data_IF_288979578016
#
_entry.id   IF_288979578016
#
_cell.length_a   1.000
_cell.length_b   1.000
_cell.length_c   1.000
_cell.angle_alpha   90.00
_cell.angle_beta   90.00
_cell.angle_gamma   90.00
#
_symmetry.space_group_name_H-M   'P 1'
#
loop_
_entity.id
_entity.type
_entity.pdbx_description
1 polymer ?
#
# COMPACT_ATOMS: atom_id res chain seq x y z
N UNK A 1 7.13 3.61 -20.89
CA UNK A 1 6.08 4.51 -21.54
C UNK A 1 4.96 3.94 -22.07
N UNK A 2 4.53 2.40 -21.83
CA UNK A 2 3.15 2.02 -21.69
C UNK A 2 2.44 2.01 -20.41
N UNK A 3 3.53 2.14 -19.14
CA UNK A 3 2.81 1.73 -18.09
C UNK A 3 1.40 3.26 -17.51
N UNK A 4 1.83 4.56 -17.76
CA UNK A 4 1.22 5.04 -17.96
C UNK A 4 -0.03 5.04 -18.76
N UNK A 5 0.13 4.87 -19.95
CA UNK A 5 -1.12 4.45 -21.04
C UNK A 5 -2.02 3.18 -20.37
N UNK A 6 -1.42 1.89 -20.00
CA UNK A 6 -2.16 1.03 -19.90
C UNK A 6 -3.04 1.54 -18.20
N UNK A 7 -2.41 2.11 -17.61
CA UNK A 7 -3.29 2.59 -16.06
C UNK A 7 -4.11 3.36 -16.13
N UNK A 8 -3.92 4.39 -17.18
CA UNK A 8 -5.05 5.26 -18.01
C UNK A 8 -6.05 4.71 -18.66
N UNK A 9 -6.00 3.55 -19.21
CA UNK A 9 -7.18 2.85 -19.94
C UNK A 9 -7.72 1.89 -19.01
N UNK A 10 -7.17 1.30 -18.22
CA UNK A 10 -7.81 0.56 -17.01
C UNK A 10 -8.06 1.44 -16.40
N UNK A 11 -8.21 2.38 -15.66
CA UNK A 11 -8.90 3.61 -14.88
C UNK A 11 -10.26 3.92 -15.78
N UNK A 12 -9.61 4.15 -16.80
CA UNK A 12 -11.04 4.61 -17.60
C UNK A 12 -11.94 3.48 -18.17
N UNK A 13 -11.95 2.23 -17.98
CA UNK A 13 -12.14 1.48 -18.12
C UNK A 13 -13.27 0.82 -17.23
N UNK A 14 -12.81 1.12 -15.82
CA UNK A 14 -13.14 0.41 -14.37
C UNK A 14 -14.42 2.38 -14.05
N UNK A 15 -13.98 3.43 -14.76
CA UNK A 15 -14.73 4.49 -14.53
C UNK A 15 -16.13 4.34 -15.39
N UNK A 16 -16.10 3.28 -16.70
CA UNK A 16 -17.39 3.24 -17.69
C UNK A 16 -16.96 4.21 -18.65
N UNK A 17 -15.80 4.68 -18.94
CA UNK A 17 -15.52 5.16 -20.51
C UNK A 17 -15.11 4.65 -21.55
N UNK A 18 -15.98 4.95 -22.73
CA UNK A 18 -14.83 3.98 -24.11
C UNK A 18 -13.94 5.26 -24.34
N UNK A 19 -12.95 5.01 -25.27
CA UNK A 19 -11.70 5.79 -25.91
C UNK A 19 -12.43 7.41 -26.52
N UNK A 20 -13.54 6.79 -26.77
CA UNK A 20 -14.73 8.20 -27.50
C UNK A 20 -15.19 9.23 -26.65
N UNK A 21 -16.22 8.48 -25.69
CA UNK A 21 -16.45 9.27 -24.41
C UNK A 21 -15.11 10.13 -23.34
N UNK A 22 -14.33 9.54 -23.41
CA UNK A 22 -13.08 9.87 -22.93
C UNK A 22 -12.48 11.44 -23.85
N UNK A 23 -12.03 11.10 -25.07
CA UNK A 23 -12.16 11.89 -25.95
C UNK A 23 -12.57 13.40 -25.57
N UNK A 24 -14.34 13.22 -25.37
CA UNK A 24 -14.88 13.86 -25.96
C UNK A 24 -15.06 14.98 -24.53
N UNK A 25 -15.09 13.98 -23.55
CA UNK A 25 -14.82 14.73 -22.11
C UNK A 25 -13.77 15.53 -21.76
N UNK A 26 -12.50 15.16 -21.91
CA UNK A 26 -11.47 15.96 -22.29
C UNK A 26 -10.87 16.99 -22.32
N UNK A 27 -11.73 16.94 -24.05
CA UNK A 27 -12.21 17.90 -25.25
C UNK A 27 -10.73 17.54 -26.06
N UNK A 28 -10.07 16.35 -25.76
CA UNK A 28 -9.04 15.96 -27.25
C UNK A 28 -9.44 15.06 -28.08
N UNK A 29 -8.48 15.33 -29.43
CA UNK A 29 -8.58 14.49 -30.28
C UNK A 29 -8.39 13.12 -30.59
N UNK A 30 -9.66 12.18 -30.78
CA UNK A 30 -9.56 10.69 -30.78
C UNK A 30 -8.39 9.92 -31.07
N UNK A 31 -7.97 10.69 -31.97
CA UNK A 31 -6.43 9.89 -32.77
C UNK A 31 -5.23 10.46 -32.09
N UNK A 32 -5.33 11.66 -31.20
CA UNK A 32 -4.45 12.07 -30.12
C UNK A 32 -4.69 10.88 -29.44
N UNK A 33 -5.35 10.79 -28.47
CA UNK A 33 -6.03 10.12 -27.15
C UNK A 33 -4.98 8.54 -27.29
N UNK A 34 -6.42 8.41 -28.56
CA UNK A 34 -5.84 6.90 -29.04
C UNK A 34 -3.96 6.74 -29.26
N UNK A 35 -3.35 7.38 -29.72
CA UNK A 35 -1.88 7.39 -29.68
C UNK A 35 -1.44 7.17 -28.38
N UNK A 36 -1.65 7.93 -27.46
CA UNK A 36 -1.11 8.08 -26.08
C UNK A 36 -1.74 7.05 -25.67
N UNK A 37 -2.97 6.30 -25.46
CA UNK A 37 -3.52 5.36 -24.58
C UNK A 37 -3.02 3.98 -25.19
N UNK A 38 -2.50 4.25 -26.16
CA UNK A 38 -1.61 2.94 -27.05
C UNK A 38 -0.54 2.70 -27.17
N UNK A 39 0.46 3.91 -25.86
CA UNK A 39 1.47 4.25 -25.75
C UNK A 39 2.96 3.97 -26.78
N UNK A 40 1.79 4.64 -27.99
CA UNK A 40 2.64 5.51 -29.60
C UNK A 40 3.36 6.61 -29.41
N UNK A 41 2.54 7.24 -28.31
CA UNK A 41 3.29 8.48 -28.33
C UNK A 41 3.21 8.87 -26.66
N UNK A 42 4.18 9.97 -25.98
CA UNK A 42 4.06 10.21 -24.55
C UNK A 42 2.65 11.82 -24.42
N UNK A 43 2.02 11.38 -23.03
CA UNK A 43 0.84 12.32 -23.05
C UNK A 43 1.80 13.79 -22.71
N UNK A 44 0.93 14.75 -23.24
CA UNK A 44 1.51 16.28 -22.64
C UNK A 44 0.82 16.17 -21.03
N UNK A 45 1.86 17.17 -19.89
CA UNK A 45 1.05 17.07 -18.60
C UNK A 45 -0.14 17.52 -18.57
N UNK A 46 -0.65 18.31 -18.90
CA UNK A 46 -1.95 18.27 -19.67
C UNK A 46 -3.05 17.41 -19.69
N UNK A 47 -3.22 16.41 -20.76
CA UNK A 47 -3.67 15.49 -20.74
C UNK A 47 -3.62 14.06 -20.11
N UNK A 48 -2.09 14.36 -18.86
CA UNK A 48 -2.07 13.52 -17.63
C UNK A 48 -3.18 14.01 -16.75
N UNK A 49 -3.21 15.15 -16.32
CA UNK A 49 -4.18 15.88 -15.62
C UNK A 49 -5.71 15.73 -15.71
N UNK A 50 -5.51 15.89 -17.46
CA UNK A 50 -7.41 15.75 -17.75
C UNK A 50 -7.84 14.02 -17.52
N UNK A 51 -7.33 13.45 -17.76
CA UNK A 51 -7.55 12.17 -17.50
C UNK A 51 -7.42 11.28 -16.17
N UNK A 52 -6.21 12.35 -15.38
CA UNK A 52 -6.43 12.14 -13.76
C UNK A 52 -7.69 12.70 -12.64
N UNK A 53 -8.43 13.60 -13.08
CA UNK A 53 -9.40 14.69 -13.42
C UNK A 53 -10.49 13.53 -13.85
N UNK A 54 -10.91 13.51 -14.98
CA UNK A 54 -11.83 12.63 -15.65
C UNK A 54 -12.41 11.28 -14.65
N UNK A 55 -11.14 10.54 -14.39
CA UNK A 55 -11.40 9.49 -13.44
C UNK A 55 -11.32 9.41 -11.74
N UNK A 56 -11.16 10.91 -11.31
CA UNK A 56 -11.27 11.25 -10.22
C UNK A 56 -10.33 10.81 -9.24
N UNK A 57 -8.44 10.34 -9.98
CA UNK A 57 -7.70 9.66 -9.28
C UNK A 57 -6.64 10.77 -8.44
N UNK A 58 -7.43 12.11 -8.26
CA UNK A 58 -6.81 13.15 -6.97
C UNK A 58 -5.33 13.21 -7.74
N UNK A 59 -4.28 13.34 -8.47
CA UNK A 59 -3.26 13.53 -8.77
C UNK A 59 -2.59 12.20 -9.24
N UNK A 60 -2.78 10.97 -8.29
CA UNK A 60 -2.48 9.70 -8.65
C UNK A 60 -2.07 9.11 -9.73
N UNK A 61 -2.72 9.30 -11.02
CA UNK A 61 -3.08 8.84 -12.26
C UNK A 61 -1.91 9.58 -13.04
N UNK A 62 -1.63 11.19 -12.93
CA UNK A 62 -0.81 11.92 -13.39
C UNK A 62 0.68 11.81 -13.05
N UNK A 63 0.45 11.74 -11.47
CA UNK A 63 2.17 11.72 -10.40
C UNK A 63 2.58 10.24 -11.53
N UNK A 64 2.20 9.33 -11.76
CA UNK A 64 2.80 8.54 -12.39
C UNK A 64 4.03 8.99 -13.52
N UNK A 65 3.75 10.10 -14.04
CA UNK A 65 4.34 10.57 -15.39
C UNK A 65 5.56 10.96 -14.97
N UNK A 66 6.59 10.88 -14.76
CA UNK A 66 7.96 11.56 -14.47
C UNK A 66 8.37 12.59 -15.55
N UNK A 67 8.50 13.76 -15.12
CA UNK A 67 8.80 14.57 -15.78
C UNK A 67 9.85 14.53 -16.75
N UNK A 68 10.37 14.73 -18.51
CA UNK A 68 11.32 14.65 -19.18
C UNK A 68 12.59 14.37 -18.49
N UNK A 69 12.85 15.36 -17.64
CA UNK A 69 14.52 15.15 -16.69
C UNK A 69 14.81 14.05 -16.34
N UNK A 70 13.92 13.43 -15.38
CA UNK A 70 13.68 12.89 -14.31
C UNK A 70 13.91 11.35 -15.31
N UNK A 71 12.46 10.98 -15.75
CA UNK A 71 12.63 9.69 -16.88
C UNK A 71 13.92 9.69 -18.30
N UNK A 72 15.04 10.87 -18.62
CA UNK A 72 15.81 10.72 -18.99
C UNK A 72 16.80 10.52 -17.70
N UNK A 73 16.98 10.54 -16.34
CA UNK A 73 17.93 9.95 -16.04
C UNK A 73 17.63 8.86 -15.48
N UNK A 74 16.71 8.47 -15.40
CA UNK A 74 16.06 6.84 -14.60
C UNK A 74 16.48 6.29 -16.05
N UNK A 75 16.44 6.75 -17.10
CA UNK A 75 16.99 5.82 -18.24
C UNK A 75 18.34 5.45 -18.10
N UNK A 76 19.00 6.77 -17.98
CA UNK A 76 20.44 6.55 -17.65
C UNK A 76 21.10 5.28 -16.79
N UNK A 77 20.40 5.69 -15.69
CA UNK A 77 20.43 5.00 -14.89
C UNK A 77 19.84 3.51 -14.65
N UNK A 78 18.84 3.01 -15.65
CA UNK A 78 18.90 1.91 -15.65
C UNK A 78 19.67 1.13 -16.91
N UNK A 79 20.68 2.05 -17.84
CA UNK A 79 21.42 1.22 -18.12
C UNK A 79 23.26 1.15 -17.91
N UNK A 80 23.05 2.22 -16.96
CA UNK A 80 24.37 2.31 -16.13
C UNK A 80 23.92 2.04 -15.16
N UNK A 81 23.60 0.87 -14.36
CA UNK A 81 23.14 1.29 -12.33
C UNK A 81 24.25 1.31 -11.62
N UNK A 82 25.29 1.10 -12.07
CA UNK A 82 26.68 1.64 -11.11
C UNK A 82 26.88 3.12 -11.38
N UNK A 83 26.46 3.69 -12.06
CA UNK A 83 26.86 5.21 -12.01
C UNK A 83 24.78 5.90 -11.48
N UNK A 84 24.09 5.49 -10.72
CA UNK A 84 22.79 5.34 -9.98
C UNK A 84 23.08 7.00 -9.53
N UNK A 85 22.61 7.85 -9.26
CA UNK A 85 22.77 9.15 -8.20
C UNK A 85 21.26 9.57 -7.75
N UNK A 86 21.32 10.39 -6.64
CA UNK A 86 20.25 10.08 -5.93
C UNK A 86 18.75 11.46 -6.58
N UNK A 87 18.67 11.64 -7.60
CA UNK A 87 17.87 12.36 -8.24
C UNK A 87 17.32 10.93 -8.82
N UNK A 88 17.51 9.69 -9.30
CA UNK A 88 16.87 8.70 -9.66
C UNK A 88 16.29 7.93 -8.36
N UNK A 89 16.95 7.87 -7.27
CA UNK A 89 16.12 7.58 -6.29
C UNK A 89 14.77 8.16 -5.70
N UNK A 90 14.81 9.26 -5.70
CA UNK A 90 14.17 9.99 -5.62
C UNK A 90 12.87 10.37 -6.18
N UNK A 91 13.08 10.11 -7.77
CA UNK A 91 11.98 9.96 -9.20
C UNK A 91 11.41 8.88 -8.74
N UNK A 92 11.94 7.24 -8.37
CA UNK A 92 11.65 5.93 -8.53
C UNK A 92 10.63 6.26 -7.06
N UNK A 93 10.98 7.04 -5.93
CA UNK A 93 10.17 6.82 -4.73
C UNK A 93 8.85 7.91 -4.84
N UNK A 94 8.85 8.93 -5.88
CA UNK A 94 8.23 9.62 -6.41
C UNK A 94 6.85 8.98 -7.23
N UNK A 95 7.64 7.99 -7.89
CA UNK A 95 6.16 7.05 -8.66
C UNK A 95 5.93 5.91 -7.93
N UNK A 96 6.08 5.28 -6.48
CA UNK A 96 5.67 4.72 -5.86
C UNK A 96 4.98 5.35 -4.96
N UNK A 97 5.28 6.57 -4.99
CA UNK A 97 3.92 6.95 -4.15
C UNK A 97 2.51 7.15 -4.92
N UNK A 98 2.79 7.70 -5.74
CA UNK A 98 2.23 7.62 -6.82
C UNK A 98 0.93 6.50 -7.35
N UNK A 99 1.94 5.21 -7.39
CA UNK A 99 1.40 4.46 -7.59
C UNK A 99 0.53 3.52 -6.32
N UNK A 100 0.85 4.06 -4.80
CA UNK A 100 -0.03 3.88 -3.58
C UNK A 100 -1.26 4.51 -3.54
N UNK A 101 -1.18 5.86 -3.91
CA UNK A 101 -2.48 6.37 -3.65
C UNK A 101 -3.24 6.47 -5.16
N UNK A 102 -2.49 5.49 -6.48
CA UNK A 102 -3.39 5.39 -7.51
C UNK A 102 -4.64 3.91 -6.68
N UNK A 103 -3.60 3.21 -5.52
CA UNK A 103 -4.31 2.08 -4.99
C UNK A 103 -6.08 2.27 -4.18
N UNK A 104 -5.75 3.53 -3.69
CA UNK A 104 -6.99 3.94 -2.95
C UNK A 104 -8.21 4.31 -4.09
N UNK A 105 -7.77 4.87 -4.90
CA UNK A 105 -9.08 4.85 -5.88
C UNK A 105 -9.23 4.45 -7.13
N UNK A 106 -8.53 3.60 -7.25
CA UNK A 106 -8.48 2.36 -8.94
C UNK A 106 -8.46 1.48 -8.60
N UNK A 107 -8.80 0.11 -9.29
CA UNK A 107 -9.17 -1.32 -9.12
C UNK A 107 -7.94 -1.56 -8.73
N UNK A 108 -7.66 -2.82 -8.04
CA UNK A 108 -6.60 -3.61 -7.73
C UNK A 108 -6.02 -4.20 -9.18
N UNK A 109 -6.74 -5.03 -9.74
CA UNK A 109 -6.53 -5.45 -10.50
C UNK A 109 -5.84 -4.41 -12.42
N UNK A 110 -6.43 -3.45 -12.14
CA UNK A 110 -6.06 -2.26 -12.95
C UNK A 110 -4.93 -1.72 -12.54
N UNK A 111 -4.08 -1.61 -11.83
CA UNK A 111 -2.45 -1.12 -10.89
C UNK A 111 -2.02 -2.15 -11.27
N UNK A 112 -1.87 -3.22 -10.87
CA UNK A 112 -1.34 -4.58 -10.52
C UNK A 112 -0.52 -5.11 -11.74
N UNK A 113 -0.35 -5.08 -13.26
CA UNK A 113 0.31 -5.37 -13.81
C UNK A 113 1.66 -4.30 -14.01
N UNK A 114 1.62 -2.93 -13.90
CA UNK A 114 2.22 -2.37 -14.11
C UNK A 114 3.11 -1.85 -13.07
N UNK A 115 2.09 -2.26 -11.91
CA UNK A 115 3.14 -2.53 -10.45
C UNK A 115 4.12 -3.62 -10.60
N UNK A 116 3.95 -5.13 -10.90
CA UNK A 116 4.78 -5.86 -11.29
C UNK A 116 5.91 -5.36 -12.10
N UNK A 117 5.61 -4.63 -12.96
CA UNK A 117 6.92 -4.18 -14.31
C UNK A 117 7.34 -3.38 -13.52
N UNK A 118 7.20 -2.18 -13.45
CA UNK A 118 8.10 -1.34 -12.46
C UNK A 118 8.60 -2.33 -11.38
N UNK A 119 8.35 -2.88 -10.31
CA UNK A 119 9.29 -3.71 -9.36
C UNK A 119 9.82 -4.65 -10.40
N UNK A 120 10.09 -5.34 -11.56
CA UNK A 120 11.00 -5.97 -11.85
C UNK A 120 12.17 -5.19 -12.05
N UNK A 121 11.73 -3.96 -13.39
CA UNK A 121 12.73 -2.74 -13.35
C UNK A 121 13.59 -2.52 -12.31
N UNK A 122 13.11 -2.40 -10.91
CA UNK A 122 13.84 -1.67 -9.94
C UNK A 122 14.44 -2.42 -9.47
N UNK A 123 13.98 -3.30 -8.94
CA UNK A 123 14.70 -4.82 -8.49
C UNK A 123 16.45 -5.35 -9.83
N UNK A 124 15.78 -4.99 -10.96
CA UNK A 124 17.20 -5.35 -11.52
C UNK A 124 18.07 -4.24 -11.75
N UNK A 125 17.43 -3.12 -11.46
CA UNK A 125 18.63 -1.89 -11.71
C UNK A 125 19.50 -2.21 -9.95
N UNK A 126 18.94 -2.42 -9.03
CA UNK A 126 19.24 -2.83 -8.09
C UNK A 126 20.56 -3.76 -7.79
N UNK A 127 20.11 -5.11 -8.13
CA UNK A 127 20.87 -6.41 -8.98
C UNK A 127 22.44 -5.62 -8.97
N UNK A 128 22.55 -4.49 -10.05
CA UNK A 128 23.45 -3.82 -10.53
C UNK A 128 24.15 -2.83 -9.75
N UNK A 129 23.48 -1.84 -9.23
CA UNK A 129 23.52 -1.16 -8.67
C UNK A 129 24.96 -1.06 -7.71
N UNK A 130 25.65 0.21 -7.81
CA UNK A 130 26.68 0.24 -6.66
C UNK A 130 27.35 1.81 -6.27
N UNK A 131 28.18 1.90 -4.93
CA UNK A 131 28.34 3.04 -4.50
C UNK A 131 26.92 3.58 -3.53
N UNK A 132 26.92 4.85 -3.08
CA UNK A 132 26.78 5.27 -2.01
C UNK A 132 25.24 5.43 -2.19
N UNK A 133 24.57 5.08 -3.30
CA UNK A 133 22.86 5.56 -3.38
C UNK A 133 22.75 4.08 -3.38
N UNK A 134 23.29 2.85 -3.06
CA UNK A 134 22.58 1.65 -2.80
C UNK A 134 21.79 1.04 -2.15
N UNK A 135 22.00 1.79 -1.49
CA UNK A 135 21.08 1.54 -0.23
C UNK A 135 19.96 2.18 -0.26
N UNK A 136 19.62 3.31 -0.77
CA UNK A 136 18.49 4.28 -1.05
C UNK A 136 17.59 3.33 -1.92
N UNK A 137 18.30 2.72 -3.04
CA UNK A 137 17.80 2.04 -3.85
C UNK A 137 16.97 1.02 -3.73
N UNK A 138 17.73 0.14 -2.73
CA UNK A 138 17.60 -0.69 -1.75
C UNK A 138 16.51 -0.92 -1.10
N UNK A 139 15.90 0.48 -0.32
CA UNK A 139 14.94 0.97 0.23
C UNK A 139 13.24 0.68 -0.69
N UNK A 140 13.58 1.87 -1.96
CA UNK A 140 12.55 1.94 -2.49
C UNK A 140 12.04 0.33 -3.56
N UNK A 141 13.41 -0.23 -3.31
CA UNK A 141 13.17 -1.55 -4.31
C UNK A 141 12.41 -2.25 -3.05
N UNK A 142 12.58 -2.55 -1.98
CA UNK A 142 11.84 -3.18 -0.99
C UNK A 142 10.47 -3.10 -1.24
N UNK A 143 10.37 -1.49 -0.85
CA UNK A 143 8.64 -1.26 -0.92
C UNK A 143 8.09 -1.27 -1.98
N UNK A 144 8.69 -0.92 -2.81
CA UNK A 144 8.09 -1.31 -5.09
C UNK A 144 7.73 -2.75 -4.52
N UNK A 145 8.38 -4.00 -4.00
CA UNK A 145 8.13 -5.39 -4.01
C UNK A 145 7.04 -5.58 -2.75
N UNK A 146 7.12 -4.71 -1.97
CA UNK A 146 5.89 -5.07 -0.88
C UNK A 146 4.93 -4.46 -1.19
N UNK A 147 4.93 -3.78 -1.96
CA UNK A 147 3.53 -3.24 -2.67
C UNK A 147 3.29 -3.95 -4.48
N UNK A 148 3.93 -4.97 -4.20
CA UNK A 148 3.77 -6.00 -5.53
C UNK A 148 3.14 -7.21 -4.59
N UNK A 149 3.33 -7.17 -3.59
CA UNK A 149 2.85 -8.41 -3.02
C UNK A 149 1.76 -7.74 -1.76
N UNK A 150 1.64 -6.53 -1.58
CA UNK A 150 0.33 -6.27 -1.22
C UNK A 150 -1.17 -6.18 -2.51
N UNK A 151 -0.31 -5.49 -3.76
CA UNK A 151 -1.38 -5.90 -5.06
C UNK A 151 -1.73 -7.11 -5.19
N UNK A 152 -1.13 -8.02 -4.84
CA UNK A 152 -1.20 -9.87 -5.05
C UNK A 152 -1.87 -10.18 -3.94
N UNK A 153 -2.21 -9.84 -2.77
CA UNK A 153 -3.10 -9.68 -1.40
C UNK A 153 -4.20 -9.20 -2.08
N UNK A 154 -4.51 -8.29 -2.92
CA UNK A 154 -5.78 -7.84 -2.61
C UNK A 154 -6.70 -8.22 -3.46
N UNK A 155 -5.86 -8.94 -4.81
CA UNK A 155 -6.89 -10.12 -5.69
C UNK A 155 -6.86 -11.50 -5.42
N UNK A 156 -6.22 -11.55 -4.13
CA UNK A 156 -6.53 -12.86 -3.71
C UNK A 156 -5.18 -13.99 -4.16
N UNK A 157 -4.28 -13.62 -5.02
CA UNK A 157 -3.19 -14.14 -5.33
C UNK A 157 -1.97 -14.48 -3.94
N UNK A 158 -2.65 -15.37 -2.84
CA UNK A 158 -1.60 -15.51 -1.82
C UNK A 158 -0.31 -15.97 -1.89
N UNK A 159 -0.47 -17.19 -2.78
CA UNK A 159 0.70 -17.78 -2.69
C UNK A 159 2.22 -16.98 -3.65
N UNK A 160 1.28 -16.22 -4.53
CA UNK A 160 2.51 -14.97 -4.75
C UNK A 160 2.71 -14.17 -3.86
N UNK A 161 2.05 -13.46 -3.30
CA UNK A 161 2.15 -11.92 -2.16
C UNK A 161 2.81 -12.38 -1.17
N UNK A 162 2.44 -13.70 -0.47
CA UNK A 162 3.45 -14.54 0.60
C UNK A 162 5.05 -14.33 0.05
N UNK A 163 5.17 -14.45 -1.20
CA UNK A 163 6.77 -14.82 -1.93
C UNK A 163 7.61 -13.52 -1.70
N UNK A 164 6.44 -12.47 -2.48
CA UNK A 164 7.07 -10.94 -2.79
C UNK A 164 7.10 -10.35 -1.15
N UNK A 165 6.31 -10.98 -0.65
CA UNK A 165 6.71 -10.20 1.14
C UNK A 165 7.69 -11.26 1.97
N UNK A 166 8.22 -11.40 1.52
CA UNK A 166 9.69 -12.78 1.76
C UNK A 166 11.07 -11.75 1.72
N UNK A 167 10.69 -11.61 -0.34
CA UNK A 167 11.98 -10.80 -1.02
C UNK A 167 12.17 -9.54 -0.22
N UNK A 168 11.12 -8.40 -0.34
CA UNK A 168 10.62 -7.06 0.65
C UNK A 168 11.25 -7.30 1.85
N UNK A 169 11.14 -8.60 2.85
CA UNK A 169 11.59 -8.56 4.07
C UNK A 169 12.92 -8.68 4.32
N UNK A 170 13.72 -9.64 3.15
CA UNK A 170 15.25 -9.61 2.78
C UNK A 170 15.69 -8.41 2.95
N UNK A 171 15.44 -7.48 1.33
CA UNK A 171 15.83 -6.34 1.13
C UNK A 171 16.04 -5.65 2.42
N UNK A 172 14.86 -5.57 3.76
CA UNK A 172 14.88 -4.42 4.34
C UNK A 172 15.94 -4.93 5.12
N UNK A 173 16.24 -6.58 5.97
CA UNK A 173 17.01 -7.08 6.61
C UNK A 173 18.43 -7.11 6.13
N UNK A 174 18.87 -6.90 4.53
CA UNK A 174 19.99 -6.18 4.02
C UNK A 174 20.41 -4.93 4.41
N UNK A 175 19.45 -4.06 4.34
CA UNK A 175 19.99 -2.53 5.00
C UNK A 175 19.33 -2.04 5.96
N UNK A 176 18.97 -2.66 7.00
CA UNK A 176 18.88 -2.74 8.38
C UNK A 176 17.47 -1.70 8.68
N UNK A 177 16.67 -1.64 7.58
CA UNK A 177 15.47 -1.55 7.95
C UNK A 177 14.11 -1.51 8.53
N UNK A 178 14.42 -1.50 9.98
CA UNK A 178 13.45 -2.14 10.61
C UNK A 178 11.81 -2.22 10.16
N UNK A 179 11.29 -1.10 9.79
CA UNK A 179 10.46 -0.22 9.08
C UNK A 179 9.68 -1.17 8.85
N UNK A 180 10.31 -1.07 7.41
CA UNK A 180 10.34 -1.93 6.18
C UNK A 180 9.84 -3.29 6.74
N UNK A 181 10.36 -4.04 7.65
CA UNK A 181 10.95 -5.37 7.37
C UNK A 181 9.67 -5.61 8.64
N UNK A 182 9.42 -4.71 9.56
CA UNK A 182 7.31 -4.49 10.45
C UNK A 182 6.87 -4.97 8.99
N UNK A 183 6.83 -3.53 8.28
CA UNK A 183 5.71 -3.80 6.85
C UNK A 183 5.24 -4.99 6.42
N UNK A 184 6.72 -5.44 5.37
CA UNK A 184 6.23 -6.71 5.68
C UNK A 184 5.57 -7.95 6.15
N UNK A 185 6.49 -8.15 7.39
CA UNK A 185 5.75 -9.33 8.04
C UNK A 185 4.36 -8.80 8.63
N UNK A 186 3.45 -7.57 8.73
CA UNK A 186 2.19 -6.94 8.94
C UNK A 186 1.68 -7.44 7.50
N UNK A 187 1.98 -7.49 6.46
CA UNK A 187 1.12 -7.74 4.98
C UNK A 187 1.30 -9.38 5.77
N UNK A 188 2.27 -9.97 5.83
CA UNK A 188 1.53 -11.86 5.83
C UNK A 188 0.93 -11.76 6.90
N UNK A 189 0.86 -11.06 7.87
CA UNK A 189 -0.36 -11.22 8.78
C UNK A 189 -1.62 -11.10 8.26
N UNK A 190 -1.85 -10.00 7.28
CA UNK A 190 -2.93 -9.93 6.93
C UNK A 190 -3.35 -10.41 6.03
N UNK A 191 -2.57 -11.35 5.17
CA UNK A 191 -2.57 -12.78 4.22
C UNK A 191 -3.27 -13.90 5.13
N UNK A 192 -2.60 -13.99 6.36
CA UNK A 192 -3.08 -15.21 7.17
C UNK A 192 -4.62 -14.42 7.75
N UNK A 193 -4.84 -13.63 7.58
CA UNK A 193 -6.19 -12.94 8.16
C UNK A 193 -7.38 -13.31 7.35
N UNK A 194 -7.27 -13.16 5.96
CA UNK A 194 -7.98 -13.03 4.83
C UNK A 194 -8.30 -14.67 4.80
N UNK A 195 -7.44 -15.29 4.63
CA UNK A 195 -7.20 -16.98 5.17
C UNK A 195 -7.96 -17.28 6.06
N UNK A 196 -8.06 -16.85 7.18
CA UNK A 196 -8.60 -17.10 8.39
C UNK A 196 -7.84 -18.15 9.60
N UNK A 197 -6.89 -17.75 8.87
CA UNK A 197 -5.72 -19.01 9.96
C UNK A 197 -5.08 -18.02 10.96
N UNK A 198 -5.77 -18.08 12.29
CA UNK A 198 -5.91 -17.68 13.60
C UNK A 198 -4.58 -17.49 14.07
N UNK A 199 -3.60 -19.03 14.24
CA UNK A 199 -2.39 -18.89 14.23
C UNK A 199 -1.58 -18.20 13.46
N UNK A 200 -2.05 -17.84 12.16
CA UNK A 200 -0.69 -17.39 11.21
C UNK A 200 -0.99 -15.65 12.09
N UNK A 201 -2.11 -15.26 11.83
CA UNK A 201 -2.61 -13.69 12.42
C UNK A 201 -1.49 -13.57 13.75
N UNK A 202 -2.00 -14.22 14.94
CA UNK A 202 -0.92 -13.92 15.82
C UNK A 202 0.37 -14.30 15.97
N UNK A 203 1.01 -14.99 14.87
CA UNK A 203 2.36 -15.47 14.52
C UNK A 203 2.99 -13.90 13.80
N UNK A 204 2.37 -13.56 12.71
CA UNK A 204 3.22 -12.94 11.83
C UNK A 204 2.72 -10.89 12.32
N UNK A 205 1.79 -10.86 13.15
CA UNK A 205 1.45 -9.45 13.73
C UNK A 205 2.55 -9.56 14.73
N UNK A 206 2.47 -11.05 16.00
CA UNK A 206 3.63 -10.46 16.95
C UNK A 206 5.29 -10.17 16.26
N UNK A 207 5.30 -10.91 15.22
CA UNK A 207 6.93 -10.64 14.95
C UNK A 207 6.98 -9.22 14.26
N UNK A 208 6.14 -8.60 13.64
CA UNK A 208 6.21 -7.45 13.27
C UNK A 208 6.16 -6.48 14.17
N UNK A 209 5.75 -6.68 15.56
CA UNK A 209 5.23 -5.66 16.41
C UNK A 209 7.16 -5.82 17.46
N UNK A 210 7.19 -7.09 17.42
CA UNK A 210 8.74 -7.34 18.00
C UNK A 210 9.80 -7.23 17.15
N UNK A 211 9.82 -6.78 16.10
CA UNK A 211 10.84 -6.16 14.58
C UNK A 211 11.05 -5.18 15.70
N UNK A 212 12.85 -5.41 15.58
CA UNK A 212 13.64 -4.04 16.18
C UNK A 212 13.72 -2.99 14.94
N UNK A 213 13.29 -1.33 15.54
CA UNK A 213 13.05 -0.62 14.27
C UNK A 213 11.92 -0.38 13.58
N UNK A 214 10.83 -1.07 14.16
CA UNK A 214 9.31 -0.82 13.69
C UNK A 214 8.79 0.39 14.63
N UNK A 215 8.18 1.10 13.52
CA UNK A 215 7.66 2.45 13.98
C UNK A 215 6.38 2.19 15.05
N UNK A 216 6.44 3.10 15.91
CA UNK A 216 5.50 3.18 17.27
C UNK A 216 3.98 2.83 16.78
N UNK A 217 3.55 3.81 15.68
CA UNK A 217 2.03 3.48 15.39
C UNK A 217 1.75 2.03 14.56
N UNK A 218 3.21 1.42 13.94
CA UNK A 218 2.85 0.28 13.14
C UNK A 218 2.99 -1.11 14.65
N UNK A 219 4.09 -0.77 15.28
CA UNK A 219 3.92 -1.64 16.28
C UNK A 219 2.07 -1.54 17.29
N UNK A 220 2.21 -0.46 17.45
CA UNK A 220 0.94 -0.61 18.28
C UNK A 220 -0.50 -1.10 17.46
N UNK A 221 -0.71 -0.88 16.09
CA UNK A 221 -1.63 -1.60 15.21
C UNK A 221 -1.46 -3.00 15.13
N UNK A 222 0.18 -3.86 14.82
CA UNK A 222 0.20 -4.98 14.99
C UNK A 222 0.46 -5.95 16.67
N UNK A 223 0.68 -4.91 17.60
CA UNK A 223 0.24 -5.73 18.79
C UNK A 223 -1.31 -6.04 18.55
N UNK A 224 -2.49 -5.02 18.63
CA UNK A 224 -3.72 -5.53 18.08
C UNK A 224 -4.31 -6.39 17.51
N UNK A 225 -3.58 -6.16 16.14
CA UNK A 225 -3.93 -7.56 14.93
C UNK A 225 -3.27 -8.72 15.65
N UNK A 226 -2.40 -9.15 16.51
CA UNK A 226 -1.74 -10.15 17.01
C UNK A 226 -2.59 -10.85 18.59
N UNK A 227 -2.93 -9.72 19.05
CA UNK A 227 -4.21 -10.12 20.13
C UNK A 227 -5.61 -10.32 19.33
N UNK A 228 -6.04 -10.13 18.30
CA UNK A 228 -7.28 -10.84 17.91
C UNK A 228 -7.13 -11.74 17.58
N UNK A 229 -5.69 -12.36 16.79
CA UNK A 229 -5.25 -13.87 16.39
C UNK A 229 -5.39 -14.89 17.53
N UNK A 230 -5.01 -14.23 18.67
CA UNK A 230 -4.49 -15.16 19.90
C UNK A 230 -5.87 -15.52 20.65
N UNK A 231 -7.16 -14.23 20.47
CA UNK A 231 -8.36 -14.64 21.10
C UNK A 231 -9.10 -15.57 19.71
N UNK A 232 -8.67 -15.46 18.73
CA UNK A 232 -9.38 -16.80 17.74
C UNK A 232 -9.01 -18.27 18.18
N UNK A 233 -7.51 -18.01 18.70
CA UNK A 233 -6.96 -19.52 18.93
C UNK A 233 -7.62 -19.70 20.58
N UNK A 234 -7.93 -18.72 21.50
CA UNK A 234 -8.40 -19.57 22.63
C UNK A 234 -7.71 -18.91 23.80
N UNK A 235 -6.53 -18.07 23.36
CA UNK A 235 -5.64 -17.76 24.54
C UNK A 235 -6.21 -16.46 24.70
N UNK A 236 -7.25 -15.95 25.35
CA UNK A 236 -7.96 -15.14 26.09
C UNK A 236 -7.48 -13.60 26.74
N UNK A 237 -6.54 -14.69 27.46
CA UNK A 237 -6.11 -13.58 28.75
C UNK A 237 -4.38 -13.21 27.77
N UNK A 238 -3.84 -13.92 27.32
CA UNK A 238 -2.49 -12.95 25.90
C UNK A 238 -3.37 -12.25 25.20
N UNK A 239 -4.49 -12.43 24.80
CA UNK A 239 -5.21 -11.10 24.06
C UNK A 239 -5.59 -10.19 24.42
N UNK A 240 -6.23 -10.35 25.59
CA UNK A 240 -6.32 -8.84 27.01
C UNK A 240 -5.07 -8.41 27.22
N UNK A 241 -4.23 -8.79 28.00
CA UNK A 241 -2.74 -8.27 28.25
C UNK A 241 -1.86 -7.39 26.81
N UNK A 242 -2.25 -8.13 25.44
CA UNK A 242 -1.69 -6.98 24.22
C UNK A 242 -2.65 -6.30 23.64
N UNK A 243 -3.90 -6.03 24.37
CA UNK A 243 -4.59 -4.98 24.04
C UNK A 243 -4.36 -3.87 25.21
N UNK A 244 -3.83 -4.34 26.41
CA UNK A 244 -3.29 -3.00 27.38
C UNK A 244 -2.01 -2.78 26.93
N UNK A 245 -1.16 -3.67 26.69
CA UNK A 245 0.10 -3.38 26.24
C UNK A 245 0.19 -1.89 24.38
N UNK A 246 -1.07 -2.16 24.06
CA UNK A 246 -1.16 -1.48 22.96
C UNK A 246 -1.61 -0.02 23.37
N UNK A 247 -2.28 -0.14 24.54
CA UNK A 247 -3.01 0.87 24.90
C UNK A 247 -1.73 2.25 25.54
N UNK A 248 -0.79 1.51 26.42
CA UNK A 248 0.37 2.11 26.62
C UNK A 248 1.11 3.03 25.54
N UNK A 249 1.20 2.44 24.78
CA UNK A 249 1.64 3.16 23.16
C UNK A 249 1.11 3.87 22.55
N UNK A 250 0.07 4.29 22.81
CA UNK A 250 -0.72 4.98 22.16
C UNK A 250 -0.22 6.60 22.37
N UNK A 251 -0.18 7.34 23.32
CA UNK A 251 0.83 8.20 22.82
C UNK A 251 2.16 8.48 22.50
N UNK A 252 3.02 7.38 22.46
CA UNK A 252 4.03 7.67 21.98
C UNK A 252 3.68 7.59 20.28
N UNK A 253 3.03 6.55 19.93
CA UNK A 253 2.19 6.15 18.57
C UNK A 253 1.95 7.76 17.50
N UNK A 254 1.27 8.70 18.71
CA UNK A 254 0.74 9.70 18.53
C UNK A 254 2.14 10.87 18.29
N UNK A 255 2.94 10.90 18.98
CA UNK A 255 4.22 11.81 18.65
C UNK A 255 5.17 11.34 17.37
N UNK A 256 4.94 11.03 16.72
CA UNK A 256 6.22 10.38 15.63
C UNK A 256 5.35 10.05 14.84
N UNK A 257 5.34 11.45 13.47
CA UNK A 257 4.37 10.96 12.70
C UNK A 257 5.10 10.23 11.70
N UNK A 258 3.91 9.25 11.13
CA UNK A 258 4.13 8.17 9.84
C UNK A 258 5.10 8.32 9.04
N UNK A 259 6.11 7.86 8.52
CA UNK A 259 6.78 7.96 7.16
C UNK A 259 5.62 8.09 6.23
N UNK A 260 5.79 8.85 4.93
CA UNK A 260 5.13 9.30 3.98
C UNK A 260 4.63 7.91 3.06
N UNK A 261 5.46 6.96 2.82
CA UNK A 261 4.84 5.56 2.47
C UNK A 261 3.76 4.84 3.12
N UNK A 262 3.88 5.34 4.43
CA UNK A 262 2.46 4.39 5.32
C UNK A 262 1.80 5.79 6.02
N UNK A 263 1.28 6.50 5.22
CA UNK A 263 0.45 7.77 5.59
C UNK A 263 -0.58 7.29 6.12
N UNK A 264 -1.09 6.32 5.99
CA UNK A 264 -2.38 5.89 6.62
C UNK A 264 -2.38 5.38 7.85
N UNK A 265 -1.26 5.06 8.96
CA UNK A 265 -1.26 4.80 10.29
C UNK A 265 -1.35 5.94 11.24
N UNK A 266 -2.29 6.52 10.87
CA UNK A 266 -3.35 7.37 11.85
C UNK A 266 -3.86 6.60 13.05
N UNK A 267 -3.92 7.61 14.22
CA UNK A 267 -4.98 7.04 15.25
C UNK A 267 -6.16 6.30 15.13
N UNK A 268 -7.03 6.69 14.15
CA UNK A 268 -8.20 6.58 13.58
C UNK A 268 -7.93 4.97 12.75
N UNK A 269 -7.09 5.17 11.94
CA UNK A 269 -6.73 3.72 11.61
C UNK A 269 -6.53 2.42 12.50
N UNK A 270 -5.50 3.14 13.52
CA UNK A 270 -5.52 2.04 14.84
C UNK A 270 -6.21 1.85 15.59
N UNK A 271 -8.11 2.93 15.66
CA UNK A 271 -8.90 2.37 16.36
C UNK A 271 -9.31 1.49 15.52
N UNK A 272 -9.63 1.22 14.38
CA UNK A 272 -9.68 0.07 13.58
C UNK A 272 -9.23 -1.35 13.82
N UNK A 273 -8.06 -1.08 14.12
CA UNK A 273 -7.55 -2.45 14.36
C UNK A 273 -8.04 -2.91 16.10
N UNK A 274 -8.51 -1.74 17.35
CA UNK A 274 -8.56 -2.14 18.25
C UNK A 274 -10.27 -2.98 18.29
N UNK A 275 -10.74 -1.93 17.15
CA UNK A 275 -12.64 -2.58 16.92
C UNK A 275 -12.39 -4.51 16.53
N UNK A 276 -11.38 -4.69 15.78
CA UNK A 276 -11.33 -5.89 14.89
C UNK A 276 -10.73 -6.46 16.57
N UNK A 277 -9.24 -6.62 17.31
CA UNK A 277 -9.43 -7.11 18.50
C UNK A 277 -10.41 -7.38 19.61
N UNK A 278 -11.46 -6.54 19.81
CA UNK A 278 -12.46 -6.36 20.57
C UNK A 278 -13.65 -7.15 20.38
N UNK A 279 -14.18 -7.41 18.52
CA UNK A 279 -14.29 -7.90 18.11
C UNK A 279 -14.09 -9.59 18.23
N UNK A 280 -12.84 -9.74 18.41
CA UNK A 280 -12.45 -11.60 17.97
C UNK A 280 -12.74 -11.58 19.78
N UNK A 281 -12.35 -10.68 20.79
CA UNK A 281 -12.26 -11.07 22.20
C UNK A 281 -14.21 -10.96 22.35
N UNK A 282 -14.93 -11.05 21.76
CA UNK A 282 -16.76 -10.84 21.62
C UNK A 282 -16.68 -9.78 22.56
N UNK A 283 -16.17 -8.76 22.47
CA UNK A 283 -16.84 -7.76 23.04
C UNK A 283 -17.67 -6.62 22.31
N UNK A 284 -18.72 -7.17 21.95
CA UNK A 284 -19.29 -6.81 20.75
C UNK A 284 -19.98 -4.95 20.61
N UNK A 285 -19.82 -4.67 21.80
CA UNK A 285 -20.47 -3.20 22.03
C UNK A 285 -19.67 -2.35 21.80
N UNK A 286 -18.28 -2.66 21.88
CA UNK A 286 -16.65 -2.36 22.23
C UNK A 286 -16.25 -1.97 20.76
N UNK A 287 -16.46 -3.30 20.03
CA UNK A 287 -16.50 -2.68 19.10
C UNK A 287 -16.89 -2.71 17.57
N UNK A 288 -18.23 -2.85 17.94
CA UNK A 288 -19.03 -1.66 17.09
C UNK A 288 -18.70 -0.03 17.61
N UNK A 289 -18.40 0.52 18.36
CA UNK A 289 -18.26 1.38 18.84
C UNK A 289 -16.81 2.16 18.51
N UNK A 290 -15.83 0.74 18.36
CA UNK A 290 -14.10 1.18 17.67
C UNK A 290 -14.40 1.33 16.26
N UNK A 291 -14.60 0.10 15.53
CA UNK A 291 -14.96 0.27 14.58
C UNK A 291 -15.37 1.31 13.55
N UNK A 292 -17.16 1.97 14.28
CA UNK A 292 -17.74 3.02 13.90
C UNK A 292 -17.17 4.42 13.81
N UNK A 293 -16.43 4.29 15.52
CA UNK A 293 -15.50 6.06 14.86
C UNK A 293 -14.53 6.30 14.57
N UNK A 294 -13.39 4.59 14.05
CA UNK A 294 -12.42 4.42 13.32
C UNK A 294 -12.84 4.79 12.03
N UNK A 295 -14.07 4.06 10.96
CA UNK A 295 -14.34 5.11 9.89
C UNK A 295 -14.77 5.61 9.78
N UNK A 296 -15.23 6.49 10.36
CA UNK A 296 -15.79 7.95 10.00
C UNK A 296 -14.77 9.04 10.81
N UNK A 297 -14.35 8.14 11.27
CA UNK A 297 -12.90 9.31 11.47
C UNK A 297 -11.59 9.24 10.24
N UNK A 298 -11.91 8.40 9.48
CA UNK A 298 -10.53 8.48 8.51
C UNK A 298 -10.64 9.35 7.77
N UNK A 299 -10.00 10.00 6.96
CA UNK A 299 -9.61 11.25 6.27
C UNK A 299 -11.01 10.93 4.84
N UNK A 300 -11.18 12.24 4.29
CA UNK A 300 -12.55 12.09 3.71
C UNK A 300 -12.32 11.16 2.32
N UNK A 301 -10.99 11.18 2.14
CA UNK A 301 -10.41 10.48 0.51
C UNK A 301 -10.88 8.69 1.26
N UNK A 302 -10.19 8.46 2.32
CA UNK A 302 -9.79 7.03 2.62
C UNK A 302 -11.41 6.66 3.08
N UNK A 303 -12.24 7.15 3.28
CA UNK A 303 -13.59 6.79 3.95
C UNK A 303 -14.36 5.63 2.90
N UNK A 304 -14.25 5.68 1.83
CA UNK A 304 -14.40 5.35 0.80
C UNK A 304 -13.56 4.12 -0.24
N UNK A 305 -12.41 4.26 0.48
CA UNK A 305 -11.34 3.19 -0.12
C UNK A 305 -11.31 2.09 -0.25
N UNK A 306 -11.18 0.79 -1.15
CA UNK A 306 -11.71 -0.28 -1.43
C UNK A 306 -11.23 -1.30 -0.33
N UNK A 307 -10.03 -1.02 0.77
CA UNK A 307 -9.95 -1.70 2.15
C UNK A 307 -9.97 -1.53 3.20
N UNK A 308 -11.35 -0.60 3.37
CA UNK A 308 -11.93 -0.52 4.13
C UNK A 308 -12.98 -1.23 4.54
N UNK A 309 -13.42 -2.46 3.48
CA UNK A 309 -14.31 -3.48 3.39
C UNK A 309 -14.51 -4.01 4.47
N UNK A 310 -13.43 -4.62 5.09
CA UNK A 310 -13.54 -5.76 6.27
C UNK A 310 -13.87 -4.83 7.65
N UNK A 311 -13.79 -3.72 7.36
CA UNK A 311 -13.95 -3.11 8.60
C UNK A 311 -15.91 -2.86 8.94
N UNK A 312 -15.83 -2.42 7.43
CA UNK A 312 -17.46 -1.96 7.51
C UNK A 312 -18.05 -3.63 7.40
N UNK A 313 -18.05 -4.62 7.18
CA UNK A 313 -18.11 -6.23 7.65
C UNK A 313 -18.21 -6.52 9.09
N UNK A 314 -17.08 -6.08 9.80
CA UNK A 314 -16.58 -6.31 11.34
C UNK A 314 -17.42 -5.74 11.91
N UNK A 315 -17.78 -4.63 11.75
CA UNK A 315 -19.24 -3.50 12.17
C UNK A 315 -20.31 -4.18 12.08
N UNK A 316 -20.83 -4.45 10.68
CA UNK A 316 -22.14 -5.31 10.60
C UNK A 316 -22.52 -6.55 11.72
N UNK A 317 -21.24 -7.31 11.89
CA UNK A 317 -21.24 -8.82 12.99
C UNK A 317 -21.33 -8.30 14.07
N UNK A 318 -20.62 -7.08 14.22
CA UNK A 318 -20.27 -6.93 15.83
C UNK A 318 -21.91 -5.88 16.62
N UNK A 319 -22.77 -5.66 15.38
CA UNK A 319 -24.11 -5.35 15.77
C UNK A 319 -25.30 -6.02 16.28
N UNK A 320 -24.66 -7.09 14.63
CA UNK A 320 -25.76 -8.10 14.90
C UNK A 320 -25.78 -9.02 16.48
N UNK A 321 -24.57 -9.41 16.72
CA UNK A 321 -24.09 -10.02 17.80
C UNK A 321 -24.21 -9.27 19.50
N UNK A 322 -24.66 -7.97 19.08
CA UNK A 322 -24.94 -7.14 20.18
C UNK A 322 -26.30 -7.40 20.90
#
# INVERSE_FOLDING_TARGET
>A
MSEFADLARRALRDGGYSMRAAARAVNYDLAYLSRVLNGKQRPSAKLANALDELVGAGGALSGVVMNPDDASRVARSAAEPSRLDAGTVDALADVLSAYRRLDDVVKPESVLPATLAQMNEITRMLKEARGPHRDQLAEVASEFVQFGGWMLAQVRDDAQAVRLLGDALELADEIGNGTLAAQALNFKGYIARQQSRPQGIARWFTAAADTPGAHPAQRLGDILQASAGWAEVGETDRALRMVEQAERLTDEAARVPPPDTAYWLTPEFNRLNLGLATLALRRYDQAADHLSAGLAGLPEDLQGAPWTWEHREALEKAREAR
#
